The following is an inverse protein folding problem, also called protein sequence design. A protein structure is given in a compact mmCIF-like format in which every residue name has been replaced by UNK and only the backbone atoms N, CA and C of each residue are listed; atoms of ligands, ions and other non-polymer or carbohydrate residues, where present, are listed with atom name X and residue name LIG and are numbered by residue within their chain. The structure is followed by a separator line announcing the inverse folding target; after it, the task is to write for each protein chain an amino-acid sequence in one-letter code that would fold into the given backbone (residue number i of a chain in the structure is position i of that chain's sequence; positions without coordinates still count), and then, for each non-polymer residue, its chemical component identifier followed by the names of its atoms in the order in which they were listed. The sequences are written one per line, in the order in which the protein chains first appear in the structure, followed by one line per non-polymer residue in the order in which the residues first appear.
data_IF_274032457248
#
_entry.id   IF_274032457248
#
_cell.length_a   1.000
_cell.length_b   1.000
_cell.length_c   1.000
_cell.angle_alpha   90.00
_cell.angle_beta   90.00
_cell.angle_gamma   90.00
#
_symmetry.space_group_name_H-M   'P 1'
#
loop_
_entity.id
_entity.type
_entity.pdbx_description
1 polymer ?
#
# COMPACT_ATOMS: atom_id res chain seq x y z
N UNK A 1 -20.09 20.68 5.14
CA UNK A 1 -19.97 19.60 3.73
C UNK A 1 -18.54 18.98 4.16
N UNK A 2 -18.75 17.56 4.15
CA UNK A 2 -17.56 16.78 5.03
C UNK A 2 -16.66 16.65 3.92
N UNK A 3 -15.11 16.65 4.14
CA UNK A 3 -14.23 16.04 2.74
C UNK A 3 -14.73 14.96 1.86
N UNK A 4 -14.99 14.95 0.52
CA UNK A 4 -15.19 14.10 -0.27
C UNK A 4 -14.25 12.91 -0.67
N UNK A 5 -13.58 11.92 0.01
CA UNK A 5 -12.44 11.55 -0.18
C UNK A 5 -12.48 10.73 -1.33
N UNK A 6 -11.28 10.57 -2.50
CA UNK A 6 -11.74 9.56 -3.28
C UNK A 6 -10.15 8.63 -3.58
N UNK A 7 -10.18 7.24 -3.72
CA UNK A 7 -8.98 6.74 -4.01
C UNK A 7 -7.85 7.52 -5.21
N UNK A 8 -6.98 8.15 -5.06
CA UNK A 8 -5.60 8.56 -5.56
C UNK A 8 -5.64 7.36 -7.36
N UNK A 9 -4.73 7.95 -8.32
CA UNK A 9 -4.95 6.88 -9.33
C UNK A 9 -4.27 5.67 -9.08
N UNK A 10 -4.54 4.32 -9.61
CA UNK A 10 -4.38 3.47 -8.51
C UNK A 10 -2.78 3.24 -10.07
N UNK A 11 -1.55 3.01 -9.08
CA UNK A 11 -0.24 2.53 -9.24
C UNK A 11 0.45 1.53 -9.16
N UNK A 12 1.12 0.80 -10.42
CA UNK A 12 1.33 -0.53 -10.47
C UNK A 12 1.84 -0.87 -8.96
N UNK A 13 2.22 -1.92 -8.21
CA UNK A 13 2.60 -2.39 -7.38
C UNK A 13 4.26 -2.52 -7.62
N UNK A 14 4.96 -2.27 -6.11
CA UNK A 14 5.99 -2.87 -6.52
C UNK A 14 6.23 -4.11 -6.12
N UNK A 15 7.28 -4.82 -7.06
CA UNK A 15 7.60 -6.33 -7.05
C UNK A 15 9.15 -6.51 -6.58
N UNK A 16 9.84 -7.38 -5.89
CA UNK A 16 10.80 -7.86 -5.32
C UNK A 16 11.21 -9.69 -5.31
N UNK A 17 11.73 -9.76 -5.84
CA UNK A 17 12.18 -11.31 -5.56
C UNK A 17 13.30 -11.37 -4.33
N UNK A 18 12.74 -12.53 -3.51
CA UNK A 18 13.93 -12.84 -2.51
C UNK A 18 14.76 -14.29 -2.91
N UNK A 19 16.05 -14.38 -3.09
CA UNK A 19 16.64 -15.78 -2.86
C UNK A 19 16.44 -16.58 -1.60
N UNK A 20 15.72 -17.32 -1.26
CA UNK A 20 15.87 -18.06 -0.04
C UNK A 20 16.57 -19.66 0.01
N UNK A 21 17.22 -20.38 1.27
CA UNK A 21 17.65 -21.34 1.47
C UNK A 21 17.17 -22.33 0.71
N UNK A 22 18.40 -23.29 -0.19
CA UNK A 22 17.70 -24.23 -1.18
C UNK A 22 17.50 -24.35 -2.03
N UNK A 23 17.80 -23.11 -2.41
CA UNK A 23 17.34 -22.56 -4.17
C UNK A 23 16.05 -22.49 -4.19
N UNK A 24 15.49 -22.07 -3.19
CA UNK A 24 13.76 -21.60 -3.50
C UNK A 24 13.76 -20.04 -3.61
N UNK A 25 12.51 -19.32 -3.93
CA UNK A 25 12.88 -17.97 -4.42
C UNK A 25 11.15 -17.89 -3.70
N UNK A 26 11.25 -16.30 -2.94
CA UNK A 26 10.19 -15.53 -2.27
C UNK A 26 9.74 -14.58 -3.18
N UNK A 27 8.96 -13.75 -2.96
CA UNK A 27 8.28 -12.95 -3.47
C UNK A 27 7.60 -11.74 -2.26
N UNK A 28 7.75 -10.58 -2.64
CA UNK A 28 7.32 -9.44 -1.70
C UNK A 28 6.81 -8.28 -2.47
N UNK A 29 5.89 -8.14 -2.84
CA UNK A 29 4.40 -7.22 -3.42
C UNK A 29 4.23 -5.88 -2.71
N UNK A 30 4.73 -5.00 -2.58
CA UNK A 30 4.13 -3.80 -1.99
C UNK A 30 3.36 -2.76 -3.02
N UNK A 31 1.63 -2.46 -2.24
CA UNK A 31 0.89 -1.97 -3.10
C UNK A 31 0.50 -0.21 -2.13
N UNK A 32 0.62 0.51 -2.48
CA UNK A 32 0.56 1.34 -2.06
C UNK A 32 -1.24 2.62 -2.18
N UNK A 33 -1.96 2.65 -1.62
CA UNK A 33 -3.28 3.50 -2.32
C UNK A 33 -3.19 4.60 -1.45
N UNK A 34 -3.48 5.50 -2.23
CA UNK A 34 -3.81 7.09 -1.11
C UNK A 34 -5.72 7.45 -1.25
N UNK A 35 -5.78 8.28 -0.20
CA UNK A 35 -7.24 8.66 -0.89
C UNK A 35 -6.81 10.48 -0.45
N UNK A 36 -7.37 11.05 -1.54
CA UNK A 36 -7.67 12.46 -1.55
C UNK A 36 -8.66 12.98 -1.56
N UNK A 37 -8.75 14.51 -0.84
CA UNK A 37 -10.12 14.98 -0.67
C UNK A 37 -10.07 16.18 -2.11
N UNK A 38 -11.20 16.08 -2.55
CA UNK A 38 -11.54 16.84 -4.22
C UNK A 38 -11.46 17.60 -4.04
N UNK A 39 -11.73 18.26 -2.87
CA UNK A 39 -11.74 19.75 -2.91
C UNK A 39 -10.14 20.65 -2.81
N UNK A 40 -9.67 20.58 -2.03
CA UNK A 40 -8.22 20.17 -1.70
C UNK A 40 -7.04 19.80 -2.30
N UNK A 41 -7.18 18.53 -3.22
CA UNK A 41 -6.23 17.97 -3.56
C UNK A 41 -5.51 17.43 -2.70
N UNK A 42 -5.33 17.59 -1.61
CA UNK A 42 -4.43 17.19 -0.49
C UNK A 42 -4.81 15.23 0.08
N UNK A 43 -3.90 14.97 0.27
CA UNK A 43 -4.19 13.68 0.63
C UNK A 43 -4.68 13.31 2.08
N UNK A 44 -5.81 12.57 2.22
CA UNK A 44 -6.49 12.76 3.33
C UNK A 44 -6.11 11.34 4.19
N UNK A 45 -5.61 10.14 3.65
CA UNK A 45 -4.91 8.81 4.12
C UNK A 45 -4.33 8.21 3.56
N UNK A 46 -3.12 7.09 3.80
CA UNK A 46 -2.18 6.15 2.74
C UNK A 46 -3.00 5.08 3.58
N UNK A 47 -2.88 3.78 2.17
CA UNK A 47 -2.77 2.72 3.06
C UNK A 47 -1.49 1.38 2.19
N UNK A 48 -1.00 0.67 3.19
CA UNK A 48 0.18 0.34 2.21
C UNK A 48 -0.09 -1.14 2.82
N UNK A 49 -0.19 -2.36 1.43
CA UNK A 49 -0.23 -3.39 2.19
C UNK A 49 1.26 -3.94 1.25
N UNK A 50 1.82 -4.92 2.31
CA UNK A 50 3.03 -5.39 2.22
C UNK A 50 2.56 -6.97 2.49
N UNK A 51 2.49 -7.85 1.40
CA UNK A 51 2.50 -9.31 0.78
C UNK A 51 3.61 -9.81 0.77
N UNK A 52 3.97 -10.71 1.67
CA UNK A 52 5.12 -11.40 1.19
C UNK A 52 4.50 -13.35 1.14
N UNK A 53 5.03 -14.12 -0.02
CA UNK A 53 5.10 -15.34 -0.23
C UNK A 53 6.21 -16.18 -0.44
N UNK A 54 6.24 -17.15 0.46
CA UNK A 54 7.64 -17.91 0.64
C UNK A 54 7.11 -19.29 0.28
N UNK A 55 6.91 -19.84 -0.90
CA UNK A 55 6.65 -20.97 -1.15
C UNK A 55 5.20 -21.12 -1.16
N UNK A 56 4.37 -21.76 0.13
CA UNK A 56 2.97 -22.45 0.53
C UNK A 56 2.92 -20.83 1.32
N UNK A 57 3.35 -20.22 1.96
CA UNK A 57 3.34 -19.59 3.04
C UNK A 57 2.99 -18.05 2.45
N UNK A 58 2.18 -17.63 2.71
CA UNK A 58 1.77 -15.99 2.18
C UNK A 58 1.40 -15.10 3.72
N UNK A 59 2.23 -13.86 3.96
CA UNK A 59 1.94 -13.31 5.06
C UNK A 59 1.61 -11.75 4.18
N UNK A 60 0.39 -11.17 4.77
CA UNK A 60 -0.30 -9.71 4.49
C UNK A 60 0.37 -8.96 5.45
N UNK A 61 0.37 -7.55 5.85
CA UNK A 61 0.42 -6.64 6.31
C UNK A 61 -0.06 -5.35 6.03
N UNK A 62 -1.18 -4.83 6.84
CA UNK A 62 -1.98 -3.84 6.07
C UNK A 62 -1.32 -2.65 7.04
N UNK A 63 -1.28 -1.52 6.53
CA UNK A 63 -0.86 -0.06 7.46
C UNK A 63 -1.70 1.06 7.00
N UNK A 64 -2.12 1.69 7.41
CA UNK A 64 -3.48 2.36 7.23
C UNK A 64 -2.87 3.71 8.37
N UNK A 65 -2.37 5.28 7.60
CA UNK A 65 -2.30 6.42 7.85
C UNK A 65 -3.43 7.30 7.34
N UNK A 66 -3.39 8.10 8.47
CA UNK A 66 -4.90 9.54 8.34
C UNK A 66 -3.98 10.19 8.41
N UNK A 67 -4.46 11.24 7.72
CA UNK A 67 -3.92 12.50 7.50
C UNK A 67 -4.46 13.92 8.10
N UNK A 68 -4.18 14.29 8.95
CA UNK A 68 -5.14 15.44 9.68
C UNK A 68 -4.41 16.86 8.81
N UNK A 69 -4.67 17.77 8.50
CA UNK A 69 -4.63 19.15 8.17
C UNK A 69 -3.84 19.60 9.46
N UNK A 70 -3.11 20.16 9.45
CA UNK A 70 -2.07 21.00 10.71
C UNK A 70 -3.00 22.14 10.07
N UNK A 71 -3.74 22.92 10.32
CA UNK A 71 -4.19 24.51 10.25
C UNK A 71 -3.48 25.45 10.76
#
# INVERSE_FOLDING_TARGET
MAPTSQPAQAVAPDEARIALPGGKTGEVTVAIEASVDQVSGLVTALEREATTRLGDSTRVTIETWTLAPRG
#
